data_IF_040212498170
#
_entry.id   IF_040212498170
#
_cell.length_a   1.000
_cell.length_b   1.000
_cell.length_c   1.000
_cell.angle_alpha   90.00
_cell.angle_beta   90.00
_cell.angle_gamma   90.00
#
_symmetry.space_group_name_H-M   'P 1'
#
loop_
_entity.id
_entity.type
_entity.pdbx_description
1 polymer ?
#
# COMPACT_ATOMS: atom_id res chain seq x y z
N UNK A 1 17.47 19.55 13.04
CA UNK A 1 17.42 18.51 11.94
C UNK A 1 17.14 19.05 10.99
N UNK A 2 17.31 18.71 9.45
CA UNK A 2 16.49 19.00 7.95
C UNK A 2 16.08 17.83 7.43
N UNK A 3 14.66 17.66 7.23
CA UNK A 3 13.90 16.78 6.77
C UNK A 3 13.38 17.11 5.00
N UNK A 4 13.50 16.25 4.11
CA UNK A 4 13.71 16.97 2.64
C UNK A 4 12.24 15.56 2.28
N UNK A 5 11.01 16.09 1.74
CA UNK A 5 10.11 15.77 1.60
C UNK A 5 9.66 16.03 0.02
N UNK A 6 9.57 14.81 -0.87
CA UNK A 6 9.47 15.24 -2.36
C UNK A 6 8.41 14.55 -2.58
N UNK A 7 7.25 15.60 -3.62
CA UNK A 7 5.66 14.93 -3.90
C UNK A 7 6.19 14.69 -5.59
N UNK A 8 5.88 13.40 -6.03
CA UNK A 8 5.52 12.95 -7.68
C UNK A 8 4.87 13.35 -8.05
N UNK A 9 3.42 13.28 -7.59
CA UNK A 9 2.64 13.87 -7.75
C UNK A 9 1.61 14.18 -6.65
N UNK A 10 0.45 14.90 -6.93
CA UNK A 10 -0.44 15.13 -5.75
C UNK A 10 -1.92 15.11 -6.16
N UNK A 11 -2.98 13.68 -5.79
CA UNK A 11 -3.94 13.58 -6.55
C UNK A 11 -4.66 14.16 -6.54
N UNK A 12 -5.50 15.11 -5.52
CA UNK A 12 -6.22 16.03 -5.69
C UNK A 12 -6.22 17.76 -5.96
N UNK A 13 -4.89 17.88 -5.54
CA UNK A 13 -4.90 19.65 -5.67
C UNK A 13 -4.63 19.74 -7.25
N UNK A 14 -5.60 20.47 -8.03
CA UNK A 14 -5.54 20.59 -9.33
C UNK A 14 -4.31 22.04 -9.97
N UNK A 15 -3.79 22.70 -8.76
CA UNK A 15 -2.77 23.30 -9.23
C UNK A 15 -1.61 22.88 -8.23
N UNK A 16 -0.52 23.44 -9.11
CA UNK A 16 1.00 23.24 -8.82
C UNK A 16 2.02 24.50 -9.09
N UNK A 17 2.86 24.38 -7.99
CA UNK A 17 3.69 25.67 -7.83
C UNK A 17 4.62 24.87 -8.93
N UNK A 18 4.81 26.24 -10.00
CA UNK A 18 6.49 25.98 -10.81
C UNK A 18 7.31 27.05 -10.22
N UNK A 19 8.63 26.79 -10.28
CA UNK A 19 9.71 27.97 -10.59
C UNK A 19 10.32 28.57 -11.98
N UNK A 20 10.14 29.78 -11.60
CA UNK A 20 10.58 29.74 -13.23
C UNK A 20 11.64 30.93 -12.68
N UNK A 21 12.23 31.98 -14.10
CA UNK A 21 13.03 32.81 -13.93
C UNK A 21 12.37 34.36 -12.98
N UNK A 22 11.37 34.19 -13.29
CA UNK A 22 10.26 35.16 -12.67
C UNK A 22 10.03 35.28 -11.15
N UNK A 23 10.23 33.62 -10.54
CA UNK A 23 9.83 33.88 -9.31
C UNK A 23 8.54 32.70 -9.71
N UNK A 24 8.19 31.84 -8.31
CA UNK A 24 6.91 31.51 -8.44
C UNK A 24 6.13 31.34 -8.82
N UNK A 25 5.30 30.50 -10.15
CA UNK A 25 3.77 30.71 -10.08
C UNK A 25 3.06 29.16 -10.23
N UNK A 26 1.69 29.27 -10.13
CA UNK A 26 1.00 28.43 -10.31
C UNK A 26 0.57 27.98 -11.39
N UNK A 27 0.72 26.78 -11.87
CA UNK A 27 0.02 26.19 -13.20
C UNK A 27 -0.99 25.11 -12.40
N UNK A 28 -1.96 25.03 -13.66
CA UNK A 28 -3.14 23.71 -13.88
C UNK A 28 -4.91 24.40 -13.44
N UNK A 29 -5.53 23.75 -13.16
CA UNK A 29 -6.80 24.65 -13.48
C UNK A 29 -7.22 25.34 -12.07
N UNK A 30 -7.82 26.20 -12.22
CA UNK A 30 -7.91 27.65 -11.38
C UNK A 30 -9.22 27.14 -10.65
N UNK A 31 -9.34 27.26 -9.26
CA UNK A 31 -10.84 26.53 -8.45
C UNK A 31 -10.88 27.67 -8.05
N UNK A 32 -12.14 27.80 -7.74
CA UNK A 32 -13.07 28.59 -6.70
C UNK A 32 -12.76 28.89 -5.41
N UNK A 33 -12.91 30.07 -4.02
CA UNK A 33 -12.60 30.19 -3.22
C UNK A 33 -10.99 30.38 -2.66
N UNK A 34 -10.52 29.47 -1.94
CA UNK A 34 -8.99 28.91 -1.92
C UNK A 34 -8.84 28.23 -2.10
N UNK A 35 -7.57 27.88 -3.04
CA UNK A 35 -7.16 26.81 -3.74
C UNK A 35 -6.12 26.16 -3.18
N UNK A 36 -6.76 25.02 -3.06
CA UNK A 36 -5.33 23.66 -2.61
C UNK A 36 -4.44 23.37 -4.02
N UNK A 37 -3.30 24.36 -3.56
CA UNK A 37 -2.14 24.35 -4.65
C UNK A 37 -1.13 23.36 -4.15
N UNK A 38 -0.66 22.54 -4.95
CA UNK A 38 0.72 21.36 -4.40
C UNK A 38 1.85 22.21 -4.80
N UNK A 39 2.47 21.81 -3.85
CA UNK A 39 4.43 21.82 -3.84
C UNK A 39 5.02 20.91 -3.87
N UNK A 40 6.41 20.90 -4.79
CA UNK A 40 7.28 19.61 -5.07
C UNK A 40 7.92 19.24 -4.42
N UNK A 41 7.98 20.16 -2.58
CA UNK A 41 8.99 19.43 -1.84
C UNK A 41 8.26 20.45 -0.85
N UNK A 42 8.89 19.27 0.21
CA UNK A 42 8.79 20.06 1.41
C UNK A 42 10.09 20.14 2.35
N UNK A 43 10.07 20.75 3.24
CA UNK A 43 11.48 20.80 4.06
C UNK A 43 11.39 21.15 5.57
N UNK A 44 11.32 20.57 6.18
CA UNK A 44 11.27 20.89 8.14
C UNK A 44 12.27 20.89 8.73
N UNK A 45 12.61 22.09 8.61
CA UNK A 45 13.67 22.76 9.68
C UNK A 45 13.56 22.77 11.42
N UNK A 46 14.17 22.19 11.87
CA UNK A 46 14.12 22.37 13.36
C UNK A 46 14.68 23.72 14.12
N UNK A 47 14.47 24.10 14.44
CA UNK A 47 15.37 25.53 14.40
C UNK A 47 14.09 25.99 16.49
N UNK A 48 15.23 26.79 17.08
CA UNK A 48 14.53 27.33 18.20
C UNK A 48 13.68 28.39 17.84
N UNK A 49 12.61 29.00 18.29
CA UNK A 49 11.81 29.78 17.96
C UNK A 49 10.18 29.70 17.97
N UNK A 50 9.38 30.74 17.53
CA UNK A 50 8.11 30.48 16.96
C UNK A 50 8.18 29.94 15.49
N UNK A 51 6.89 28.19 15.55
CA UNK A 51 6.93 27.36 14.44
C UNK A 51 6.81 28.37 13.15
N UNK A 52 7.05 28.49 11.64
CA UNK A 52 6.41 29.31 10.56
C UNK A 52 6.65 28.13 9.61
N UNK A 53 6.07 28.71 8.38
CA UNK A 53 5.55 28.30 7.25
C UNK A 53 6.09 28.98 6.27
N UNK A 54 7.04 28.69 5.34
CA UNK A 54 7.43 29.81 3.96
C UNK A 54 6.83 28.69 2.97
N UNK A 55 6.45 29.87 2.02
CA UNK A 55 7.08 29.17 0.63
C UNK A 55 8.44 29.45 -0.23
N UNK A 56 9.10 28.12 -0.47
CA UNK A 56 10.00 28.40 -0.75
C UNK A 56 10.39 27.69 -2.40
N UNK A 57 10.50 28.57 -3.30
CA UNK A 57 10.69 28.01 -4.24
C UNK A 57 9.45 27.66 -5.19
N UNK A 58 9.08 26.40 -5.30
CA UNK A 58 7.84 25.70 -5.87
C UNK A 58 7.55 24.23 -5.08
N UNK A 59 8.28 25.42 -3.11
CA UNK A 59 7.69 23.87 -2.56
C UNK A 59 7.43 24.92 -0.74
N UNK A 60 7.56 24.07 -0.04
CA UNK A 60 7.43 24.75 1.34
C UNK A 60 8.32 24.49 2.10
N UNK A 61 8.94 25.42 3.19
CA UNK A 61 9.36 25.24 4.26
C UNK A 61 8.68 25.25 5.57
N UNK A 62 8.95 24.16 6.30
CA UNK A 62 8.13 24.11 7.66
C UNK A 62 9.24 24.53 8.64
N UNK A 63 9.24 25.60 9.36
CA UNK A 63 10.32 26.14 10.63
C UNK A 63 9.52 25.29 12.01
N UNK A 64 9.76 24.24 12.65
CA UNK A 64 9.22 24.12 13.55
C UNK A 64 10.16 23.81 15.08
N UNK A 65 9.43 24.13 16.07
CA UNK A 65 10.33 24.02 17.39
C UNK A 65 11.07 22.66 17.58
N UNK A 66 11.70 22.31 18.98
CA UNK A 66 11.90 20.78 18.88
C UNK A 66 11.01 20.12 19.53
N UNK A 67 9.77 20.83 20.57
CA UNK A 67 8.82 20.13 20.92
C UNK A 67 7.96 19.92 19.76
N UNK A 68 7.59 20.49 18.92
CA UNK A 68 7.01 19.99 17.72
C UNK A 68 7.30 19.16 16.75
N UNK A 69 8.26 18.35 16.36
CA UNK A 69 9.26 18.06 15.65
C UNK A 69 8.97 16.77 16.45
N UNK A 70 9.40 16.50 18.05
CA UNK A 70 9.03 15.15 19.17
C UNK A 70 7.73 14.62 18.80
N UNK A 71 6.63 15.65 19.06
CA UNK A 71 5.15 15.09 18.70
C UNK A 71 4.97 15.23 17.67
N UNK A 72 5.43 15.42 16.44
CA UNK A 72 5.50 14.86 15.46
C UNK A 72 5.84 13.70 14.85
N UNK A 73 7.01 13.65 15.43
CA UNK A 73 7.79 12.24 14.79
C UNK A 73 6.63 10.75 15.95
N UNK A 74 6.51 11.31 17.06
CA UNK A 74 5.87 10.59 17.46
C UNK A 74 4.26 9.91 17.35
N UNK A 75 3.48 11.07 16.15
CA UNK A 75 2.39 11.01 15.79
C UNK A 75 2.60 9.97 14.56
N UNK A 76 3.81 10.17 14.07
CA UNK A 76 3.98 9.64 12.84
C UNK A 76 4.68 8.17 12.69
N UNK A 77 5.03 8.05 13.95
CA UNK A 77 5.35 6.40 14.41
C UNK A 77 3.74 5.52 15.11
N UNK A 78 3.06 5.96 15.51
CA UNK A 78 2.21 5.97 15.66
C UNK A 78 0.89 5.67 15.08
N UNK A 79 1.18 6.04 13.84
CA UNK A 79 0.35 6.37 12.69
C UNK A 79 -0.80 7.41 12.47
N UNK A 80 -0.72 8.30 13.24
CA UNK A 80 -1.73 9.24 13.93
C UNK A 80 -1.38 10.25 12.78
N UNK A 81 -2.37 11.25 12.33
CA UNK A 81 -2.27 13.26 11.95
C UNK A 81 -1.77 13.85 12.92
N UNK A 82 -0.88 14.44 13.00
CA UNK A 82 -0.52 15.67 13.72
C UNK A 82 -0.45 17.05 13.26
N UNK A 83 -1.41 18.12 13.83
CA UNK A 83 -1.31 19.16 13.59
C UNK A 83 -1.08 20.16 14.64
N UNK A 84 -0.15 21.46 14.15
CA UNK A 84 0.65 22.44 14.63
C UNK A 84 -0.20 23.72 14.00
N UNK A 85 -0.56 24.97 14.57
CA UNK A 85 -0.29 26.37 14.44
C UNK A 85 1.25 26.91 14.08
N UNK A 86 1.04 27.28 12.62
CA UNK A 86 2.40 27.93 12.71
C UNK A 86 1.88 29.84 12.39
N UNK A 87 2.26 30.38 13.06
CA UNK A 87 1.46 31.86 13.13
C UNK A 87 -0.24 31.87 12.78
N UNK A 88 -0.16 32.23 10.79
CA UNK A 88 -1.46 32.58 10.90
C UNK A 88 -2.00 30.94 10.10
N UNK A 89 -1.29 30.14 9.73
CA UNK A 89 -1.06 29.12 9.34
C UNK A 89 -1.20 27.73 9.99
N UNK A 90 -2.34 26.47 9.50
CA UNK A 90 -2.61 25.73 10.83
C UNK A 90 -1.87 25.11 9.20
N UNK A 91 -0.98 23.57 9.83
CA UNK A 91 -0.04 22.91 9.50
C UNK A 91 -0.49 21.44 9.88
N UNK A 92 -1.05 20.31 8.74
CA UNK A 92 -1.36 19.44 9.11
C UNK A 92 -0.68 18.25 8.66
N UNK A 93 -0.11 17.38 9.08
CA UNK A 93 0.83 16.36 8.81
C UNK A 93 0.08 15.08 8.83
N UNK A 94 0.19 14.23 7.94
CA UNK A 94 -0.66 12.94 8.00
C UNK A 94 -0.18 11.92 7.29
N UNK A 95 -0.46 10.73 7.82
CA UNK A 95 -0.09 9.78 6.57
C UNK A 95 -1.19 9.63 5.80
N UNK A 96 -0.94 9.83 4.46
CA UNK A 96 -1.92 9.61 3.08
C UNK A 96 -2.31 8.42 3.08
N UNK A 97 -4.29 8.40 3.58
CA UNK A 97 -4.71 6.71 2.80
C UNK A 97 -4.29 6.62 1.87
N UNK A 98 -3.64 5.45 1.61
CA UNK A 98 -3.36 4.78 0.14
C UNK A 98 -4.62 4.10 -0.22
N UNK A 99 -4.80 4.45 -1.60
CA UNK A 99 -6.15 3.19 -1.99
C UNK A 99 -4.75 2.79 -2.91
N UNK A 100 -5.26 1.00 -2.59
CA UNK A 100 -5.02 -0.08 -2.88
C UNK A 100 -5.76 -0.48 -4.37
N UNK A 101 -5.30 0.30 -5.25
CA UNK A 101 -5.79 -0.39 -6.44
C UNK A 101 -5.67 -2.23 -6.90
N UNK A 102 -6.40 -3.17 -6.57
CA UNK A 102 -6.57 -4.46 -7.16
C UNK A 102 -7.65 -4.57 -7.97
N UNK A 103 -7.01 -5.24 -8.95
CA UNK A 103 -8.02 -6.24 -10.17
C UNK A 103 -8.97 -6.22 -9.23
N UNK A 104 -9.11 -7.12 -8.11
CA UNK A 104 -10.10 -7.45 -7.44
C UNK A 104 -11.24 -6.48 -6.64
N UNK A 105 -10.75 -4.68 -7.31
CA UNK A 105 -11.68 -3.69 -6.51
C UNK A 105 -10.49 -2.96 -5.88
N UNK A 106 -11.18 -1.65 -5.26
CA UNK A 106 -10.05 -0.67 -4.55
C UNK A 106 -10.73 -1.26 -2.62
N UNK A 107 -9.37 -1.29 -2.16
CA UNK A 107 -9.43 -1.48 -0.96
C UNK A 107 -8.57 -0.11 -0.57
N UNK A 108 -9.41 0.36 0.69
CA UNK A 108 -9.05 1.53 1.08
C UNK A 108 -7.90 0.97 2.66
N UNK A 109 -6.97 1.87 2.99
CA UNK A 109 -6.24 1.79 4.10
C UNK A 109 -5.85 3.17 4.26
N UNK A 110 -5.45 3.01 5.76
CA UNK A 110 -4.91 4.21 6.45
C UNK A 110 -3.83 4.39 6.59
N UNK A 111 -2.72 3.23 6.10
CA UNK A 111 -1.63 3.03 6.09
C UNK A 111 -1.42 2.28 4.82
N UNK A 112 0.16 2.53 4.12
CA UNK A 112 0.50 1.81 2.66
C UNK A 112 0.22 0.33 3.26
N UNK A 113 -0.24 -0.76 2.49
CA UNK A 113 -0.52 -1.88 2.48
C UNK A 113 1.01 -2.72 2.46
N UNK A 114 0.99 -3.32 3.56
CA UNK A 114 2.45 -3.83 4.10
C UNK A 114 2.43 -5.87 3.34
N UNK A 115 3.81 -5.26 2.64
CA UNK A 115 3.94 -6.70 1.69
C UNK A 115 4.88 -7.35 2.94
N UNK A 116 4.26 -9.06 2.62
CA UNK A 116 4.46 -9.95 3.30
C UNK A 116 5.79 -10.61 2.50
N UNK A 117 6.79 -10.98 2.61
CA UNK A 117 7.98 -11.98 2.48
C UNK A 117 8.14 -12.88 3.50
N UNK A 118 7.66 -14.07 3.09
CA UNK A 118 8.22 -15.59 4.17
C UNK A 118 10.03 -15.15 4.53
N UNK A 119 10.22 -15.41 5.19
CA UNK A 119 11.26 -14.99 5.98
C UNK A 119 12.10 -16.26 6.30
N UNK A 120 13.35 -16.94 6.02
CA UNK A 120 14.08 -18.24 5.92
C UNK A 120 13.43 -19.50 4.93
N UNK A 121 12.09 -19.40 4.12
CA UNK A 121 12.14 -20.02 3.40
C UNK A 121 13.17 -19.92 1.64
N UNK A 122 13.93 -20.83 1.44
CA UNK A 122 14.36 -20.39 -0.58
C UNK A 122 13.48 -20.44 -1.33
N UNK A 123 13.36 -19.26 -1.68
CA UNK A 123 12.25 -18.78 -3.11
C UNK A 123 12.32 -20.12 -3.48
N UNK A 124 10.29 -20.70 -3.57
CA UNK A 124 10.36 -22.31 -4.50
C UNK A 124 10.59 -21.95 -5.85
N UNK A 125 11.21 -22.39 -6.53
CA UNK A 125 11.22 -22.99 -8.09
C UNK A 125 9.65 -22.96 -8.56
N UNK A 126 8.51 -22.06 -8.43
CA UNK A 126 7.76 -22.16 -9.02
C UNK A 126 7.72 -22.38 -10.88
N UNK A 127 7.46 -23.68 -11.45
CA UNK A 127 7.64 -23.86 -12.99
C UNK A 127 6.19 -23.18 -13.90
N UNK A 128 5.23 -22.54 -13.30
CA UNK A 128 4.44 -22.14 -14.35
C UNK A 128 4.20 -20.62 -14.07
N UNK A 129 4.27 -20.41 -12.70
CA UNK A 129 4.00 -18.81 -12.65
C UNK A 129 5.27 -18.47 -11.63
N UNK A 130 5.10 -17.12 -11.50
CA UNK A 130 6.33 -16.32 -10.35
C UNK A 130 5.49 -15.43 -9.65
N UNK A 131 5.57 -16.11 -8.49
CA UNK A 131 4.77 -14.85 -7.15
C UNK A 131 5.66 -13.98 -7.22
N UNK A 132 5.04 -12.84 -7.33
CA UNK A 132 5.74 -11.78 -7.25
C UNK A 132 5.52 -10.86 -5.64
N UNK A 133 4.44 -11.13 -5.15
CA UNK A 133 4.42 -10.22 -3.91
C UNK A 133 2.90 -10.96 -3.22
N UNK A 134 2.88 -11.13 -1.93
CA UNK A 134 1.70 -11.06 -1.38
C UNK A 134 1.44 -9.38 -0.17
N UNK A 135 0.03 -9.41 -0.53
CA UNK A 135 -0.16 -8.31 -0.20
C UNK A 135 -1.04 -8.49 0.89
N UNK A 136 -0.58 -7.74 2.35
CA UNK A 136 -1.36 -8.31 3.73
C UNK A 136 -3.01 -6.98 3.49
N UNK A 137 -3.82 -7.56 3.48
CA UNK A 137 -4.96 -6.65 3.49
C UNK A 137 -5.60 -6.55 4.90
N UNK A 138 -4.52 -7.53 5.78
CA UNK A 138 -5.02 -7.20 7.19
C UNK A 138 -3.67 -6.72 8.04
N UNK A 139 -3.60 -6.24 8.93
CA UNK A 139 -2.61 -6.02 9.74
C UNK A 139 -1.59 -6.94 10.28
N UNK A 140 -0.42 -7.11 9.97
CA UNK A 140 0.52 -8.13 10.11
C UNK A 140 0.56 -8.43 11.79
N UNK A 141 -0.09 -7.61 12.72
CA UNK A 141 0.02 -7.91 14.33
C UNK A 141 -1.15 -8.90 13.90
N UNK A 142 -1.90 -8.45 14.01
CA UNK A 142 -3.52 -9.07 14.21
C UNK A 142 -3.57 -10.55 13.52
N UNK A 143 -2.66 -10.90 11.87
CA UNK A 143 -2.32 -11.75 11.80
C UNK A 143 -1.55 -12.81 12.66
N UNK A 144 -0.37 -12.55 13.12
CA UNK A 144 0.50 -12.80 14.28
C UNK A 144 -0.43 -13.79 15.15
N UNK A 145 -0.96 -12.79 15.99
CA UNK A 145 -2.22 -13.39 16.96
C UNK A 145 -2.99 -13.83 16.84
N UNK A 146 -3.93 -13.85 15.63
CA UNK A 146 -4.68 -15.18 14.84
C UNK A 146 -4.33 -16.82 14.84
N UNK A 147 -2.82 -16.46 13.84
CA UNK A 147 -2.41 -17.55 12.95
C UNK A 147 -0.53 -17.62 13.46
N UNK A 148 -0.28 -18.38 13.76
CA UNK A 148 1.12 -18.78 14.04
C UNK A 148 1.80 -18.11 12.31
N UNK A 149 3.07 -17.96 12.81
CA UNK A 149 3.90 -17.27 12.05
C UNK A 149 4.03 -18.43 10.59
N UNK A 150 5.18 -19.57 11.26
CA UNK A 150 4.80 -20.81 10.49
C UNK A 150 3.95 -21.67 9.50
N UNK A 151 2.43 -21.45 10.29
CA UNK A 151 1.38 -21.99 9.52
C UNK A 151 0.59 -21.07 8.86
N UNK A 152 0.62 -19.40 8.92
CA UNK A 152 0.47 -18.42 7.28
C UNK A 152 1.56 -18.79 6.89
N UNK A 153 2.67 -18.77 6.75
CA UNK A 153 4.20 -19.13 5.60
C UNK A 153 3.26 -20.32 4.78
N UNK A 154 3.40 -21.71 5.84
CA UNK A 154 3.13 -22.70 5.16
C UNK A 154 1.59 -22.72 4.60
N UNK A 155 0.48 -22.02 4.65
CA UNK A 155 -0.64 -22.11 3.90
C UNK A 155 -0.52 -21.15 2.72
N UNK A 156 0.30 -20.00 2.46
CA UNK A 156 0.85 -19.36 1.52
C UNK A 156 1.28 -19.93 0.74
N UNK A 157 2.45 -21.26 0.96
CA UNK A 157 3.09 -22.23 0.22
C UNK A 157 2.11 -23.12 -0.10
N UNK A 158 1.10 -23.65 0.18
CA UNK A 158 0.29 -24.22 -0.30
C UNK A 158 -0.41 -24.03 -1.69
N UNK A 159 -1.00 -22.42 -1.19
CA UNK A 159 -1.82 -21.39 -2.32
C UNK A 159 -0.75 -21.51 -3.55
N UNK A 160 0.30 -21.21 -3.23
CA UNK A 160 1.22 -20.97 -4.72
C UNK A 160 1.73 -22.17 -4.99
N UNK A 161 1.61 -23.17 -4.93
CA UNK A 161 1.98 -24.83 -4.76
C UNK A 161 0.52 -25.09 -5.39
N UNK A 162 -0.51 -24.86 -5.36
CA UNK A 162 -2.22 -25.06 -6.04
C UNK A 162 -1.38 -24.18 -6.92
N UNK A 163 -1.68 -23.11 -6.87
CA UNK A 163 -1.70 -22.06 -8.50
C UNK A 163 -0.48 -22.63 -9.43
N UNK A 164 0.30 -22.64 -8.98
CA UNK A 164 1.56 -23.27 -9.66
C UNK A 164 1.24 -24.21 -10.84
N UNK A 165 0.21 -25.46 -9.66
CA UNK A 165 -0.15 -26.86 -10.43
C UNK A 165 -1.22 -26.97 -11.45
N UNK A 166 -2.33 -25.97 -10.88
CA UNK A 166 -3.57 -25.55 -11.56
C UNK A 166 -3.49 -25.07 -12.80
N UNK A 167 -2.20 -24.03 -13.37
CA UNK A 167 -2.01 -23.48 -14.24
C UNK A 167 -0.42 -23.94 -14.86
N UNK A 168 -0.40 -25.10 -14.99
CA UNK A 168 0.39 -26.63 -15.73
C UNK A 168 -0.26 -26.33 -17.02
N UNK A 169 0.27 -25.97 -18.02
CA UNK A 169 -0.27 -26.34 -19.30
C UNK A 169 -1.04 -25.28 -19.80
N UNK A 170 -1.33 -23.88 -18.71
CA UNK A 170 -2.05 -23.04 -19.58
C UNK A 170 -0.95 -21.97 -19.80
N UNK A 171 -1.21 -22.00 -21.56
CA UNK A 171 -0.43 -21.22 -22.71
C UNK A 171 -0.95 -19.43 -22.35
N UNK A 172 -0.08 -19.02 -21.61
CA UNK A 172 -0.23 -17.69 -22.07
C UNK A 172 1.05 -16.63 -21.43
N UNK A 173 1.56 -15.74 -22.31
CA UNK A 173 2.67 -15.19 -21.96
C UNK A 173 2.33 -13.39 -21.31
N UNK A 174 2.58 -13.82 -19.99
CA UNK A 174 2.90 -11.89 -19.42
C UNK A 174 1.44 -11.52 -18.81
N UNK A 175 0.71 -12.81 -18.54
CA UNK A 175 -0.77 -12.47 -17.86
C UNK A 175 -0.82 -11.99 -16.19
N UNK A 176 -1.21 -11.48 -15.41
CA UNK A 176 -1.20 -11.16 -14.14
C UNK A 176 -2.46 -12.21 -13.72
N UNK A 177 -1.91 -12.53 -12.38
CA UNK A 177 -3.24 -13.40 -11.68
C UNK A 177 -3.14 -12.75 -10.14
N UNK A 178 -4.30 -12.19 -9.47
CA UNK A 178 -4.62 -11.95 -8.25
C UNK A 178 -5.37 -12.82 -7.71
N UNK A 179 -4.87 -13.59 -6.35
CA UNK A 179 -5.77 -14.56 -5.84
C UNK A 179 -6.08 -13.49 -4.54
N UNK A 180 -7.08 -13.10 -4.01
CA UNK A 180 -7.70 -12.96 -2.57
C UNK A 180 -7.91 -14.25 -1.47
N UNK A 181 -7.88 -13.96 -0.57
CA UNK A 181 -7.76 -15.38 0.39
C UNK A 181 -8.35 -13.98 1.32
N UNK A 182 -9.65 -14.65 2.31
CA UNK A 182 -10.01 -14.97 3.26
C UNK A 182 -10.14 -15.86 4.15
N UNK A 183 -9.65 -15.78 5.52
CA UNK A 183 -9.75 -16.63 6.87
C UNK A 183 -10.54 -16.17 7.56
N UNK A 184 -11.39 -17.41 8.65
CA UNK A 184 -12.17 -16.43 9.20
C UNK A 184 -12.69 -17.55 10.25
N UNK A 185 -12.89 -17.15 11.23
CA UNK A 185 -13.54 -18.13 12.51
C UNK A 185 -14.28 -19.42 12.12
N UNK A 186 -14.15 -20.41 12.18
CA UNK A 186 -15.57 -21.21 11.63
C UNK A 186 -16.43 -21.15 10.32
N UNK A 187 -15.60 -20.84 9.64
CA UNK A 187 -15.90 -20.56 8.14
C UNK A 187 -15.30 -21.36 7.30
N UNK A 188 -15.66 -21.75 6.14
CA UNK A 188 -14.54 -22.32 5.23
C UNK A 188 -14.16 -20.77 4.72
N UNK A 189 -12.59 -21.64 4.05
CA UNK A 189 -11.80 -20.70 3.28
C UNK A 189 -12.84 -19.90 1.82
N UNK A 190 -12.53 -18.94 1.73
CA UNK A 190 -13.02 -18.05 1.02
C UNK A 190 -12.11 -17.43 -0.45
N UNK A 191 -11.97 -17.85 -1.72
CA UNK A 191 -11.37 -17.20 -2.74
C UNK A 191 -11.79 -16.38 -3.85
N UNK A 192 -11.35 -15.40 -4.04
CA UNK A 192 -11.48 -14.63 -5.50
C UNK A 192 -10.49 -14.33 -6.24
N UNK A 193 -10.28 -14.61 -7.50
CA UNK A 193 -9.21 -14.36 -7.99
C UNK A 193 -9.59 -13.50 -9.48
N UNK A 194 -8.92 -12.89 -9.81
CA UNK A 194 -9.16 -11.78 -11.05
C UNK A 194 -7.71 -11.99 -11.91
N UNK A 195 -8.09 -11.81 -13.13
CA UNK A 195 -7.13 -12.29 -13.94
C UNK A 195 -6.44 -10.46 -14.92
N UNK A 196 -5.80 -10.03 -15.26
CA UNK A 196 -5.37 -8.87 -15.67
C UNK A 196 -4.20 -9.67 -17.21
N UNK A 197 -4.81 -9.46 -18.06
CA UNK A 197 -4.14 -10.14 -19.53
C UNK A 197 -4.14 -11.79 -19.46
N UNK A 198 -3.92 -12.42 -21.16
CA UNK A 198 -3.55 -13.34 -21.22
C UNK A 198 -4.08 -14.82 -20.42
N UNK A 199 -4.77 -14.38 -19.08
CA UNK A 199 -5.49 -15.61 -18.66
C UNK A 199 -7.39 -16.34 -19.54
N UNK A 200 -7.55 -16.86 -19.92
CA UNK A 200 -8.80 -16.98 -20.28
C UNK A 200 -9.59 -17.28 -18.75
N UNK A 201 -10.84 -16.85 -18.66
CA UNK A 201 -11.95 -16.91 -17.61
C UNK A 201 -12.34 -18.56 -17.07
N UNK A 202 -12.29 -19.09 -18.18
CA UNK A 202 -12.59 -20.67 -17.74
C UNK A 202 -11.78 -21.69 -17.40
N UNK A 203 -10.78 -20.92 -17.20
CA UNK A 203 -9.24 -21.72 -16.25
C UNK A 203 -9.21 -20.82 -14.66
N UNK A 204 -9.78 -19.69 -14.52
CA UNK A 204 -10.07 -19.05 -13.45
C UNK A 204 -11.02 -19.65 -12.12
N UNK A 205 -12.07 -20.13 -13.29
CA UNK A 205 -13.20 -20.80 -12.27
C UNK A 205 -12.48 -22.08 -10.96
N UNK A 206 -12.30 -22.91 -12.42
CA UNK A 206 -11.79 -24.62 -11.73
C UNK A 206 -10.63 -24.33 -10.64
N UNK A 207 -9.80 -23.41 -10.85
CA UNK A 207 -8.61 -23.04 -9.64
C UNK A 207 -9.48 -22.27 -8.31
N UNK A 208 -10.18 -21.45 -8.47
CA UNK A 208 -10.77 -20.77 -7.28
C UNK A 208 -11.41 -21.60 -6.94
N UNK A 209 -12.12 -22.83 -7.55
CA UNK A 209 -13.05 -23.82 -6.70
C UNK A 209 -11.88 -24.77 -6.11
N UNK A 210 -10.83 -25.00 -7.36
CA UNK A 210 -9.95 -25.93 -6.13
C UNK A 210 -8.67 -25.20 -5.15
N UNK A 211 -9.18 -23.91 -4.61
CA UNK A 211 -8.73 -23.40 -3.74
C UNK A 211 -9.23 -23.16 -2.38
N UNK A 212 -10.71 -22.57 -2.88
CA UNK A 212 -11.44 -22.99 -1.67
C UNK A 212 -11.87 -24.44 -1.01
N UNK A 213 -11.34 -25.12 -1.53
CA UNK A 213 -11.41 -26.24 -1.15
C UNK A 213 -9.87 -26.86 -0.61
N UNK A 214 -9.17 -25.88 -0.49
CA UNK A 214 -8.04 -26.23 0.70
C UNK A 214 -8.29 -25.87 2.30
N UNK A 215 -7.45 -26.37 2.96
CA UNK A 215 -7.85 -26.57 4.38
C UNK A 215 -7.02 -25.41 4.88
N UNK A 216 -7.80 -24.25 5.68
CA UNK A 216 -7.28 -23.40 5.94
C UNK A 216 -6.60 -23.47 7.45
N UNK A 217 -6.03 -22.89 7.80
CA UNK A 217 -5.27 -22.50 9.24
C UNK A 217 -5.95 -21.95 9.95
N UNK A 218 -6.44 -22.74 11.33
CA UNK A 218 -7.58 -21.70 12.32
C UNK A 218 -7.03 -20.46 12.47
N UNK A 219 -8.27 -19.97 12.49
CA UNK A 219 -8.12 -18.23 12.91
C UNK A 219 -9.34 -18.22 14.20
N UNK A 220 -8.80 -17.57 14.99
CA UNK A 220 -9.51 -17.61 16.92
C UNK A 220 -10.58 -16.01 16.47
N UNK A 221 -10.55 -15.17 16.58
CA UNK A 221 -11.24 -14.28 16.33
C UNK A 221 -11.45 -13.43 15.06
N UNK A 222 -10.65 -12.96 14.58
CA UNK A 222 -10.41 -11.91 13.37
C UNK A 222 -10.85 -12.17 12.09
N UNK A 223 -11.04 -11.78 11.26
CA UNK A 223 -10.87 -12.15 9.51
C UNK A 223 -10.07 -11.77 9.41
N UNK A 224 -8.78 -12.46 8.52
CA UNK A 224 -7.67 -11.83 8.13
C UNK A 224 -8.14 -12.26 6.63
N UNK A 225 -7.09 -11.35 5.59
CA UNK A 225 -7.47 -11.20 4.18
C UNK A 225 -5.87 -10.65 3.38
N UNK A 226 -5.84 -11.45 2.78
CA UNK A 226 -4.69 -11.10 2.13
C UNK A 226 -4.34 -11.31 0.06
N UNK A 227 -3.99 -11.15 -0.57
CA UNK A 227 -3.46 -11.33 -1.75
C UNK A 227 -2.56 -11.62 -2.22
N UNK A 228 -2.05 -12.42 -3.21
CA UNK A 228 -1.10 -12.95 -4.01
C UNK A 228 -1.27 -12.73 -4.92
N UNK A 229 -0.12 -12.06 -5.65
CA UNK A 229 0.17 -12.25 -7.21
C UNK A 229 0.92 -12.68 -7.28
N UNK A 230 0.54 -13.19 -9.10
CA UNK A 230 1.42 -13.91 -9.72
C UNK A 230 1.33 -13.51 -11.19
N UNK A 231 2.56 -13.90 -11.72
CA UNK A 231 3.01 -13.37 -12.96
C UNK A 231 2.73 -14.69 -13.80
N UNK A 232 2.22 -14.67 -14.75
CA UNK A 232 2.26 -15.94 -15.85
C UNK A 232 3.85 -16.17 -16.42
N UNK A 233 5.02 -16.88 -16.54
CA UNK A 233 5.97 -17.56 -17.22
C UNK A 233 5.77 -17.53 -18.67
N UNK A 234 6.44 -16.53 -19.07
CA UNK A 234 6.68 -17.46 -20.59
C UNK A 234 7.28 -19.36 -20.60
N UNK A 235 6.35 -19.98 -21.76
CA UNK A 235 7.36 -21.24 -22.10
C UNK A 235 7.85 -21.00 -23.22
#
# INVERSE_FOLDING_TARGET
>A
MIGLLTAASHSTAMQRYVWDQRGPTAIGVPQPGDPLIAGNFMVLVEQPGQPEVKRIEDGYGLIASQQVVAELLTALESGKSYRWRARDVEVEVSMAATDYASPLGTVHFDEPPRHYRPAGQPRRDLRNVEASKIVLLTEPEVIGDEIPRDGFAAFCDTVMTTVDTELAGAARAGGELVVRVELAPERPLYVQAAVNGGLAGEVVRPLVDRLNGLAAPPVRDHVIAFEMHFTLRRR
#
